data_IF_577241460096
#
_entry.id   IF_577241460096
#
_cell.length_a   1.000
_cell.length_b   1.000
_cell.length_c   1.000
_cell.angle_alpha   90.00
_cell.angle_beta   90.00
_cell.angle_gamma   90.00
#
_symmetry.space_group_name_H-M   'P 1'
#
loop_
_entity.id
_entity.type
_entity.pdbx_description
1 polymer ?
#
# COMPACT_ATOMS: atom_id res chain seq x y z
N UNK A 1 51.61 39.07 18.79
CA UNK A 1 50.57 38.51 18.05
C UNK A 1 50.59 37.07 17.82
N UNK A 2 49.87 36.40 18.56
CA UNK A 2 49.77 34.77 18.41
C UNK A 2 49.09 34.50 19.23
N UNK A 3 47.37 34.61 19.03
CA UNK A 3 46.73 33.85 19.17
C UNK A 3 45.64 33.21 18.09
N UNK A 4 45.92 34.04 16.63
CA UNK A 4 45.03 33.41 15.70
C UNK A 4 44.92 32.03 14.85
N UNK A 5 46.26 31.10 15.29
CA UNK A 5 45.95 30.40 14.34
C UNK A 5 45.28 28.71 15.06
N UNK A 6 44.81 28.77 16.05
CA UNK A 6 44.41 27.77 16.65
C UNK A 6 43.18 27.66 16.82
N UNK A 7 42.23 28.80 16.16
CA UNK A 7 40.67 28.42 16.52
C UNK A 7 40.21 28.00 14.95
N UNK A 8 41.40 28.11 13.99
CA UNK A 8 40.60 27.98 12.55
C UNK A 8 40.83 26.42 11.90
N UNK A 9 41.87 25.92 13.03
CA UNK A 9 41.45 23.86 12.78
C UNK A 9 40.63 23.55 13.25
N UNK A 10 39.78 24.03 14.45
CA UNK A 10 39.55 23.14 15.29
C UNK A 10 38.13 23.24 14.49
N UNK A 11 37.96 24.57 14.33
CA UNK A 11 36.66 24.89 12.91
C UNK A 11 36.67 23.65 11.97
N UNK A 12 37.78 23.99 11.17
CA UNK A 12 37.76 23.24 10.43
C UNK A 12 37.61 21.77 10.27
N UNK A 13 37.75 20.87 11.85
CA UNK A 13 37.41 19.72 11.91
C UNK A 13 35.92 19.61 12.82
N UNK A 14 35.16 20.36 13.12
CA UNK A 14 33.84 20.33 13.55
C UNK A 14 33.46 20.40 12.27
N UNK A 15 33.67 21.09 11.12
CA UNK A 15 32.79 21.23 9.91
C UNK A 15 32.85 19.83 8.83
N UNK A 16 33.92 18.94 8.85
CA UNK A 16 34.19 17.99 8.38
C UNK A 16 33.59 16.93 8.86
N UNK A 17 33.50 16.94 10.45
CA UNK A 17 32.60 16.10 11.44
C UNK A 17 31.20 15.87 10.73
N UNK A 18 30.63 17.55 11.19
CA UNK A 18 29.18 17.44 10.72
C UNK A 18 28.78 16.98 9.26
N UNK A 19 29.93 17.28 8.28
CA UNK A 19 29.57 16.97 6.91
C UNK A 19 29.45 15.24 6.69
N UNK A 20 30.16 14.37 7.68
CA UNK A 20 30.51 12.97 7.55
C UNK A 20 29.27 12.54 8.13
N UNK A 21 28.72 13.13 9.46
CA UNK A 21 27.61 12.97 9.94
C UNK A 21 26.37 12.86 8.76
N UNK A 22 26.45 13.99 8.02
CA UNK A 22 24.96 14.39 7.19
C UNK A 22 25.06 13.72 6.10
N UNK A 23 26.58 13.29 6.15
CA UNK A 23 26.80 12.19 4.36
C UNK A 23 26.39 10.66 5.09
N UNK A 24 26.82 10.27 6.06
CA UNK A 24 26.10 9.19 6.94
C UNK A 24 24.64 9.20 7.24
N UNK A 25 24.02 10.29 7.43
CA UNK A 25 22.82 10.18 7.48
C UNK A 25 21.70 10.14 6.58
N UNK A 26 22.52 10.97 5.05
CA UNK A 26 21.63 10.92 3.86
C UNK A 26 21.87 9.70 3.60
N UNK A 27 22.77 8.99 3.31
CA UNK A 27 23.11 7.60 2.85
C UNK A 27 22.17 6.56 3.74
N UNK A 28 22.18 6.44 4.79
CA UNK A 28 21.01 5.86 5.99
C UNK A 28 19.86 5.56 5.33
N UNK A 29 19.56 7.34 4.87
CA UNK A 29 18.12 7.89 4.39
C UNK A 29 17.90 7.14 3.18
N UNK A 30 18.70 6.92 2.00
CA UNK A 30 18.90 6.77 1.11
C UNK A 30 18.64 5.02 0.70
N UNK A 31 19.42 4.27 2.18
CA UNK A 31 19.20 2.83 1.92
C UNK A 31 18.05 2.39 3.04
N UNK A 32 17.26 3.02 3.67
CA UNK A 32 15.79 2.99 4.16
C UNK A 32 15.52 3.06 2.33
N UNK A 33 15.42 1.86 1.55
CA UNK A 33 14.67 1.98 0.48
C UNK A 33 13.34 2.21 0.84
N UNK A 34 12.35 3.08 0.39
CA UNK A 34 11.46 3.19 0.38
C UNK A 34 10.50 1.80 0.29
N UNK A 35 9.99 1.55 1.36
CA UNK A 35 9.10 0.14 1.39
C UNK A 35 8.51 -0.39 -0.13
N UNK A 36 8.38 -1.55 0.25
CA UNK A 36 7.82 -1.95 -1.31
C UNK A 36 6.28 -2.02 -1.14
N UNK A 37 5.60 -1.24 -0.73
CA UNK A 37 4.61 -0.95 -0.32
C UNK A 37 3.23 -0.87 -1.67
N UNK A 38 3.39 0.42 -2.28
CA UNK A 38 3.10 0.64 -3.36
C UNK A 38 2.98 -0.68 -4.65
N UNK A 39 4.61 -1.19 -4.72
CA UNK A 39 4.99 -2.01 -5.79
C UNK A 39 3.84 -3.34 -5.36
N UNK A 40 4.13 -3.82 -4.40
CA UNK A 40 3.33 -5.00 -3.58
C UNK A 40 1.85 -4.90 -3.72
N UNK A 41 1.03 -3.46 -3.82
CA UNK A 41 -0.28 -3.57 -4.05
C UNK A 41 -0.46 -3.61 -5.69
N UNK A 42 0.14 -3.02 -6.56
CA UNK A 42 0.16 -2.95 -7.89
C UNK A 42 0.29 -4.37 -8.55
N UNK A 43 1.31 -4.84 -7.95
CA UNK A 43 1.76 -6.26 -8.68
C UNK A 43 0.32 -7.38 -8.00
N UNK A 44 -0.52 -6.98 -6.96
CA UNK A 44 -1.19 -7.57 -6.34
C UNK A 44 -2.35 -7.52 -7.38
N UNK A 45 -2.84 -6.15 -7.67
CA UNK A 45 -3.92 -5.84 -8.60
C UNK A 45 -3.29 -6.74 -9.45
N UNK A 46 -2.43 -6.38 -10.51
CA UNK A 46 -2.13 -6.93 -11.52
C UNK A 46 -2.42 -8.39 -11.97
N UNK A 47 -1.85 -9.23 -10.78
CA UNK A 47 -2.08 -10.87 -10.62
C UNK A 47 -3.19 -11.47 -10.57
N UNK A 48 -4.14 -10.23 -9.97
CA UNK A 48 -5.77 -10.56 -10.09
C UNK A 48 -6.55 -10.76 -11.38
N UNK A 49 -6.13 -9.83 -12.16
CA UNK A 49 -6.29 -9.48 -13.17
C UNK A 49 -5.53 -10.42 -14.90
N UNK A 50 -4.36 -10.70 -14.03
CA UNK A 50 -3.63 -11.86 -15.41
C UNK A 50 -4.67 -12.90 -15.66
N UNK A 51 -4.47 -12.95 -16.71
CA UNK A 51 -5.56 -14.18 -17.60
C UNK A 51 -4.43 -15.63 -18.49
N UNK A 52 -2.89 -14.66 -18.48
CA UNK A 52 -2.18 -15.62 -19.35
C UNK A 52 -1.35 -16.16 -18.17
N UNK A 53 -0.60 -17.69 -18.55
CA UNK A 53 -0.31 -18.21 -17.71
C UNK A 53 1.49 -17.91 -17.73
N UNK A 54 1.97 -17.42 -18.28
CA UNK A 54 2.97 -17.17 -18.17
C UNK A 54 3.21 -15.60 -17.60
N UNK A 55 2.66 -14.60 -17.67
CA UNK A 55 2.22 -13.41 -16.92
C UNK A 55 1.90 -13.76 -15.88
N UNK A 56 0.60 -14.70 -15.47
CA UNK A 56 0.77 -14.72 -14.18
C UNK A 56 1.67 -15.49 -13.52
N UNK A 57 2.33 -16.61 -14.40
CA UNK A 57 3.84 -17.19 -13.26
C UNK A 57 4.99 -16.05 -13.03
N UNK A 58 5.29 -14.97 -14.04
CA UNK A 58 5.67 -14.01 -13.90
C UNK A 58 5.87 -12.76 -12.52
N UNK A 59 4.53 -12.68 -12.34
CA UNK A 59 3.62 -11.90 -11.33
C UNK A 59 3.98 -12.23 -10.53
N UNK A 60 3.56 -13.93 -9.95
CA UNK A 60 3.53 -14.65 -8.74
C UNK A 60 5.13 -14.93 -8.37
N UNK A 61 6.16 -15.01 -9.50
CA UNK A 61 7.42 -15.02 -9.13
C UNK A 61 8.05 -13.60 -8.80
N UNK A 62 7.76 -12.74 -9.21
CA UNK A 62 8.11 -11.18 -8.91
C UNK A 62 7.51 -10.46 -7.68
N UNK A 63 5.77 -11.12 -7.30
CA UNK A 63 5.81 -10.55 -5.87
C UNK A 63 6.17 -11.77 -4.87
N UNK A 64 6.46 -12.46 -4.98
CA UNK A 64 7.43 -13.80 -3.95
C UNK A 64 8.89 -13.04 -3.73
N UNK A 65 9.71 -12.53 -4.53
CA UNK A 65 11.00 -11.74 -3.88
C UNK A 65 10.08 -10.60 -3.55
N UNK A 66 9.33 -9.43 -3.91
CA UNK A 66 9.05 -8.57 -2.94
C UNK A 66 8.27 -8.37 -1.55
N UNK A 67 8.04 -10.11 -1.19
CA UNK A 67 7.36 -10.38 -0.30
C UNK A 67 8.53 -10.92 1.07
N UNK A 68 9.58 -11.44 0.12
CA UNK A 68 10.59 -11.93 0.85
C UNK A 68 11.40 -10.42 1.43
N UNK A 69 11.26 -9.53 1.12
CA UNK A 69 11.78 -8.08 0.80
C UNK A 69 11.39 -7.49 2.15
N UNK A 70 10.18 -7.44 2.00
CA UNK A 70 9.13 -6.76 3.18
C UNK A 70 9.50 -6.68 4.32
N UNK A 71 10.03 -8.30 4.85
CA UNK A 71 11.04 -8.62 6.09
C UNK A 71 9.44 -8.65 7.11
N UNK A 72 8.30 -8.59 6.64
CA UNK A 72 7.03 -8.76 8.08
C UNK A 72 6.51 -9.83 7.59
N UNK A 73 6.04 -10.34 8.66
CA UNK A 73 5.61 -12.11 8.79
C UNK A 73 4.27 -11.79 8.42
N UNK A 74 3.51 -10.70 8.70
CA UNK A 74 2.20 -10.90 8.24
C UNK A 74 1.78 -10.69 7.01
N UNK A 75 2.85 -9.88 6.03
CA UNK A 75 2.42 -10.07 4.83
C UNK A 75 2.61 -11.49 3.95
N UNK A 76 3.98 -12.06 4.81
CA UNK A 76 4.21 -13.38 4.44
C UNK A 76 3.28 -14.90 4.67
N UNK A 77 2.56 -14.76 5.94
CA UNK A 77 1.79 -15.34 6.11
C UNK A 77 0.52 -15.18 5.03
N UNK A 78 0.21 -13.77 5.11
CA UNK A 78 -1.35 -13.80 3.80
C UNK A 78 -0.69 -14.19 2.46
N UNK A 79 0.19 -13.94 1.97
CA UNK A 79 0.91 -14.63 0.75
C UNK A 79 1.38 -16.30 0.87
N UNK A 80 1.45 -16.72 1.35
CA UNK A 80 1.64 -18.37 1.99
C UNK A 80 -0.13 -19.04 1.86
N UNK A 81 -0.71 -18.06 2.24
CA UNK A 81 -2.11 -18.16 2.35
C UNK A 81 -3.11 -18.33 1.03
N UNK A 82 -2.55 -17.09 0.10
CA UNK A 82 -2.63 -16.96 -1.43
C UNK A 82 -2.41 -17.98 -2.41
N UNK A 83 -1.29 -18.34 -2.26
CA UNK A 83 -0.57 -19.54 -3.08
C UNK A 83 -1.02 -20.52 -2.87
N UNK A 84 -2.10 -20.52 -1.90
CA UNK A 84 -2.79 -21.93 -1.64
C UNK A 84 -3.78 -22.09 -3.29
N UNK A 85 -4.36 -20.91 -2.99
CA UNK A 85 -5.38 -21.12 -3.87
C UNK A 85 -4.87 -20.37 -5.70
N UNK A 86 -3.95 -19.77 -6.11
CA UNK A 86 -2.72 -19.36 -7.12
C UNK A 86 -3.02 -20.27 -8.26
N UNK A 87 -2.94 -21.45 -8.17
CA UNK A 87 -3.15 -22.80 -8.69
C UNK A 87 -4.16 -22.66 -9.76
N UNK A 88 -5.27 -22.96 -9.06
CA UNK A 88 -6.57 -22.70 -9.63
C UNK A 88 -6.91 -21.52 -9.77
N UNK A 89 -8.05 -20.73 -8.90
CA UNK A 89 -8.59 -19.36 -9.19
C UNK A 89 -9.00 -19.37 -7.54
N UNK A 90 -7.79 -17.85 -7.17
CA UNK A 90 -7.78 -17.06 -5.82
C UNK A 90 -9.71 -16.10 -6.03
N UNK A 91 -10.13 -16.35 -4.53
CA UNK A 91 -11.49 -15.46 -4.37
C UNK A 91 -10.82 -13.86 -4.42
N UNK A 92 -11.25 -13.11 -5.29
CA UNK A 92 -11.03 -11.76 -4.92
C UNK A 92 -10.86 -11.21 -4.09
N UNK A 93 -11.41 -11.61 -2.60
CA UNK A 93 -11.24 -11.30 -0.95
C UNK A 93 -9.61 -11.70 -0.65
N UNK A 94 -9.21 -12.72 -1.47
CA UNK A 94 -7.43 -13.05 -0.66
C UNK A 94 -6.75 -11.58 -1.76
N UNK A 95 -6.97 -11.20 -2.44
CA UNK A 95 -6.10 -10.08 -3.29
C UNK A 95 -6.52 -9.07 -2.63
N UNK A 96 -7.71 -8.75 -2.34
CA UNK A 96 -8.09 -7.46 -1.17
C UNK A 96 -7.70 -7.39 0.13
N UNK A 97 -7.42 -8.81 0.72
CA UNK A 97 -6.62 -9.10 1.71
C UNK A 97 -5.52 -9.09 2.25
N UNK A 98 -4.46 -9.15 1.02
CA UNK A 98 -3.38 -9.10 0.64
C UNK A 98 -2.96 -7.45 0.54
N UNK A 99 -3.53 -6.97 -0.32
CA UNK A 99 -3.46 -5.02 -0.43
C UNK A 99 -3.76 -4.47 0.92
N UNK A 100 -5.19 -5.27 1.58
CA UNK A 100 -4.88 -4.64 3.21
C UNK A 100 -3.85 -4.87 4.04
N UNK A 101 -3.22 -6.20 4.31
CA UNK A 101 -2.30 -6.41 5.01
C UNK A 101 -1.17 -5.28 4.66
N UNK A 102 -0.84 -5.20 3.21
CA UNK A 102 0.12 -4.43 2.86
C UNK A 102 0.04 -3.06 2.96
N UNK A 103 -1.13 -2.59 2.88
CA UNK A 103 -1.20 -1.32 3.59
C UNK A 103 -1.23 -1.22 5.12
N UNK A 104 -1.90 -2.16 6.09
CA UNK A 104 -1.89 -1.65 7.32
C UNK A 104 -0.36 -1.95 8.11
N UNK A 105 0.79 -2.92 7.15
CA UNK A 105 1.94 -2.91 7.45
C UNK A 105 2.56 -1.85 7.04
N UNK A 106 2.38 -1.33 5.70
CA UNK A 106 2.93 0.20 5.63
C UNK A 106 2.43 1.76 5.72
N UNK A 107 1.54 1.65 6.94
CA UNK A 107 0.32 2.89 6.73
C UNK A 107 1.32 3.79 7.03
N UNK A 108 2.32 3.85 8.03
CA UNK A 108 3.60 5.10 7.77
C UNK A 108 4.19 5.48 6.22
N UNK A 109 3.95 4.82 5.60
CA UNK A 109 4.63 5.01 3.97
C UNK A 109 3.85 4.78 3.04
N UNK A 110 2.45 4.79 3.13
CA UNK A 110 1.30 4.96 2.07
C UNK A 110 0.40 6.06 3.17
N UNK A 111 0.38 7.34 2.79
CA UNK A 111 -0.29 8.64 3.03
C UNK A 111 -1.89 8.45 2.81
N UNK A 112 -2.28 7.71 1.84
CA UNK A 112 -4.03 7.27 1.70
C UNK A 112 -3.92 5.93 3.01
N UNK A 113 -3.41 5.09 3.73
CA UNK A 113 -3.34 4.09 3.95
C UNK A 113 -4.79 3.47 5.21
N UNK A 114 -5.37 4.97 6.09
CA UNK A 114 -6.43 5.19 6.42
C UNK A 114 -7.60 5.03 5.29
N UNK A 115 -7.42 5.73 3.69
CA UNK A 115 -8.80 5.66 2.53
C UNK A 115 -8.66 4.25 2.24
N UNK A 116 -7.64 3.66 2.16
CA UNK A 116 -7.98 2.01 1.42
C UNK A 116 -8.16 1.26 2.66
N UNK A 117 -7.90 1.16 3.88
CA UNK A 117 -7.97 0.33 4.84
C UNK A 117 -9.65 0.47 4.94
N UNK A 118 -10.59 1.88 5.08
CA UNK A 118 -11.86 1.74 4.74
C UNK A 118 -12.81 1.75 3.91
N UNK A 119 -12.20 1.50 2.61
CA UNK A 119 -12.86 0.93 1.64
C UNK A 119 -12.94 -0.10 0.98
N UNK A 120 -11.39 -1.22 1.37
CA UNK A 120 -11.53 -2.26 1.52
C UNK A 120 -12.57 -3.04 2.72
N UNK A 121 -12.91 -2.27 3.92
CA UNK A 121 -13.70 -3.09 4.98
C UNK A 121 -14.96 -2.85 4.77
N UNK A 122 -14.94 -1.50 3.61
CA UNK A 122 -16.61 -1.62 2.99
C UNK A 122 -16.71 -2.83 2.12
N UNK A 123 -15.73 -2.72 1.19
CA UNK A 123 -16.45 -4.46 0.92
C UNK A 123 -16.30 -5.51 1.32
N UNK A 124 -15.65 -5.68 2.53
CA UNK A 124 -15.97 -6.73 3.15
C UNK A 124 -16.56 -6.99 4.03
N UNK A 125 -17.33 -5.81 4.40
CA UNK A 125 -18.98 -6.22 5.59
C UNK A 125 -19.98 -5.67 4.71
N UNK A 126 -20.04 -5.78 3.32
CA UNK A 126 -20.93 -5.23 2.16
C UNK A 126 -21.46 -6.01 2.33
N UNK A 127 -23.22 -6.57 2.56
CA UNK A 127 -24.21 -7.39 3.16
C UNK A 127 -23.78 -8.34 4.32
N UNK A 128 -23.23 -7.79 5.41
CA UNK A 128 -22.71 -8.74 6.68
C UNK A 128 -23.56 -7.74 7.92
N UNK A 129 -25.02 -8.62 7.83
CA UNK A 129 -25.96 -7.89 8.91
C UNK A 129 -25.43 -7.76 10.21
N UNK A 130 -24.68 -8.68 10.98
CA UNK A 130 -23.48 -8.60 12.06
C UNK A 130 -22.62 -7.52 12.22
N UNK A 131 -22.29 -6.96 10.95
CA UNK A 131 -21.10 -5.99 11.03
C UNK A 131 -21.86 -4.61 10.91
N UNK A 132 -22.90 -4.43 11.15
CA UNK A 132 -23.31 -3.17 9.76
C UNK A 132 -23.15 -1.69 10.40
N UNK A 133 -21.95 -1.58 12.08
CA UNK A 133 -21.55 -0.90 12.44
C UNK A 133 -20.22 -0.47 11.79
N UNK A 134 -19.85 -1.46 11.61
CA UNK A 134 -18.50 -1.37 11.15
C UNK A 134 -18.32 -1.24 9.79
N UNK A 135 -19.46 -1.38 8.95
CA UNK A 135 -19.89 -1.03 7.55
C UNK A 135 -20.49 0.28 7.37
N UNK A 136 -21.04 0.66 8.32
CA UNK A 136 -21.28 2.06 8.30
C UNK A 136 -20.50 3.23 8.61
N UNK A 137 -19.68 3.00 9.89
CA UNK A 137 -18.54 3.60 9.79
C UNK A 137 -17.45 3.71 8.82
N UNK A 138 -17.17 2.71 8.14
CA UNK A 138 -16.18 2.55 7.05
C UNK A 138 -16.95 2.91 5.76
N UNK A 139 -17.53 3.17 5.19
CA UNK A 139 -18.70 3.95 4.34
C UNK A 139 -18.56 4.99 4.41
N UNK A 140 -18.94 5.28 5.44
CA UNK A 140 -19.27 7.23 6.03
C UNK A 140 -17.36 7.69 6.28
N UNK A 141 -16.34 7.16 6.45
CA UNK A 141 -15.33 7.55 6.55
C UNK A 141 -14.97 7.35 5.25
N UNK A 142 -14.99 6.55 4.75
CA UNK A 142 -14.34 6.21 2.61
C UNK A 142 -15.07 7.27 2.00
N UNK A 143 -16.21 7.60 2.11
CA UNK A 143 -17.22 8.57 1.22
C UNK A 143 -16.53 10.12 1.68
N UNK A 144 -16.35 10.41 3.25
CA UNK A 144 -16.03 11.91 3.56
C UNK A 144 -14.29 12.39 2.81
N UNK A 145 -13.30 11.11 2.96
CA UNK A 145 -12.19 11.01 2.94
C UNK A 145 -11.88 10.95 1.22
N UNK A 146 -12.38 10.26 0.36
CA UNK A 146 -12.15 10.44 -1.14
C UNK A 146 -13.18 12.07 -1.47
N UNK A 147 -14.10 12.85 -0.91
CA UNK A 147 -14.83 13.99 -1.66
C UNK A 147 -13.34 14.89 -1.17
N UNK A 148 -12.57 15.04 0.45
CA UNK A 148 -11.51 15.69 0.62
C UNK A 148 -10.51 15.54 -0.54
N UNK A 149 -10.04 14.01 -1.07
CA UNK A 149 -9.31 14.15 -2.20
C UNK A 149 -8.93 15.05 -3.33
N UNK A 150 -10.80 15.31 -3.25
CA UNK A 150 -11.03 16.91 -4.83
C UNK A 150 -10.51 16.15 -5.91
N UNK A 151 -10.45 14.77 -5.95
CA UNK A 151 -9.85 13.75 -7.09
C UNK A 151 -11.64 13.34 -7.97
N UNK A 152 -12.26 14.38 -9.17
CA UNK A 152 -13.09 13.32 -9.92
C UNK A 152 -13.32 11.92 -10.51
N UNK A 153 -12.20 12.19 -10.54
CA UNK A 153 -11.77 10.65 -11.15
C UNK A 153 -12.20 9.06 -10.15
N UNK A 154 -11.67 9.40 -9.05
CA UNK A 154 -11.66 8.87 -7.86
C UNK A 154 -13.31 8.71 -6.98
N UNK A 155 -13.79 9.75 -7.27
CA UNK A 155 -14.83 10.38 -7.14
C UNK A 155 -15.84 9.19 -7.55
N UNK A 156 -15.81 9.85 -8.97
CA UNK A 156 -16.89 8.82 -10.09
C UNK A 156 -16.53 7.25 -9.71
N UNK A 157 -15.31 6.73 -9.60
CA UNK A 157 -15.35 5.28 -9.51
C UNK A 157 -16.08 4.57 -7.79
N UNK A 158 -15.69 5.68 -6.85
CA UNK A 158 -16.83 5.62 -6.06
C UNK A 158 -18.46 5.50 -5.55
N UNK A 159 -18.58 6.70 -6.61
CA UNK A 159 -20.09 6.38 -6.87
C UNK A 159 -20.73 4.92 -7.39
N UNK A 160 -19.80 4.73 -8.58
CA UNK A 160 -20.18 3.56 -8.64
C UNK A 160 -20.25 2.18 -8.13
N UNK A 161 -19.72 2.02 -7.04
CA UNK A 161 -18.96 1.13 -6.12
C UNK A 161 -20.73 1.15 -4.92
N UNK A 162 -20.89 2.81 -4.79
CA UNK A 162 -21.88 3.15 -3.83
C UNK A 162 -23.37 2.47 -4.41
N UNK A 163 -23.52 2.76 -5.70
CA UNK A 163 -24.57 2.80 -6.41
C UNK A 163 -24.77 1.54 -7.15
N UNK A 164 -23.72 0.64 -6.56
CA UNK A 164 -23.75 -0.45 -6.93
C UNK A 164 -24.39 -1.68 -6.21
N UNK A 165 -24.32 -1.49 -4.83
CA UNK A 165 -24.98 -1.40 -3.67
C UNK A 165 -24.39 -3.19 -3.30
N UNK A 166 -23.15 -3.09 -3.68
CA UNK A 166 -22.83 -4.66 -3.29
C UNK A 166 -23.34 -5.58 -3.95
N UNK A 167 -24.09 -5.54 -5.43
CA UNK A 167 -24.79 -6.58 -5.76
C UNK A 167 -24.49 -7.01 -7.56
N UNK A 168 -23.12 -6.04 -7.85
CA UNK A 168 -22.90 -6.16 -9.40
C UNK A 168 -21.47 -6.72 -9.23
N UNK A 169 -22.01 -7.55 -10.67
CA UNK A 169 -20.60 -8.70 -11.18
C UNK A 169 -19.21 -7.77 -11.12
N UNK A 170 -19.16 -6.54 -11.19
CA UNK A 170 -17.99 -5.83 -11.82
C UNK A 170 -17.52 -5.06 -10.03
N UNK A 171 -17.88 -5.62 -9.00
CA UNK A 171 -17.97 -4.79 -8.01
C UNK A 171 -16.21 -4.87 -7.50
N UNK A 172 -15.83 -6.03 -6.93
CA UNK A 172 -14.44 -6.16 -6.91
C UNK A 172 -13.67 -5.83 -7.91
N UNK A 173 -13.74 -5.59 -9.15
CA UNK A 173 -12.77 -4.84 -10.21
C UNK A 173 -12.89 -3.23 -10.26
N UNK A 174 -14.30 -2.52 -9.56
CA UNK A 174 -14.19 -1.13 -9.13
C UNK A 174 -13.64 -0.73 -8.01
N UNK A 175 -13.48 -1.93 -7.26
CA UNK A 175 -12.43 -1.70 -5.87
C UNK A 175 -11.32 -1.86 -6.04
N UNK A 176 -10.55 -2.41 -6.71
CA UNK A 176 -9.05 -2.81 -7.56
C UNK A 176 -8.89 -1.42 -8.40
N UNK A 177 -9.96 -0.98 -9.07
CA UNK A 177 -9.75 0.53 -9.75
C UNK A 177 -9.82 1.29 -9.20
N UNK A 178 -10.41 1.58 -7.83
CA UNK A 178 -10.52 2.82 -6.55
C UNK A 178 -8.94 2.36 -5.72
N UNK A 179 -8.43 1.47 -5.85
CA UNK A 179 -7.10 1.21 -4.76
C UNK A 179 -6.36 1.74 -6.06
N UNK A 180 -6.09 1.07 -6.85
CA UNK A 180 -5.15 1.80 -8.19
C UNK A 180 -5.04 3.30 -8.18
N UNK A 181 -6.45 4.09 -8.29
CA UNK A 181 -6.19 5.69 -8.78
C UNK A 181 -6.12 5.87 -7.40
N UNK A 182 -6.04 5.27 -6.27
CA UNK A 182 -5.47 6.30 -5.28
C UNK A 182 -3.88 6.21 -4.55
N UNK A 183 -3.45 5.04 -4.98
CA UNK A 183 -2.18 5.00 -4.67
C UNK A 183 -0.97 5.87 -6.09
N UNK A 184 -1.70 5.97 -6.98
CA UNK A 184 -0.99 6.75 -8.32
C UNK A 184 -0.96 7.90 -8.15
#
# INVERSE_FOLDING_TARGET
MAVQRGISSIIFSIVGIVIIVLAVFVIIRIFNSSPPAKELIYKTIELHKASEPVDRANLISSMDELVAESKSEEIQEQWDRMMGCLSTRCPDEAFLDMVLVTVAQYEKDIPESALLINVIATSKYWSKPDHLLEFSKALSMSNEQIRNLDNRRIEKIWEQIVSCKGVCPEKNDLYFDLIKAVVQ
#
